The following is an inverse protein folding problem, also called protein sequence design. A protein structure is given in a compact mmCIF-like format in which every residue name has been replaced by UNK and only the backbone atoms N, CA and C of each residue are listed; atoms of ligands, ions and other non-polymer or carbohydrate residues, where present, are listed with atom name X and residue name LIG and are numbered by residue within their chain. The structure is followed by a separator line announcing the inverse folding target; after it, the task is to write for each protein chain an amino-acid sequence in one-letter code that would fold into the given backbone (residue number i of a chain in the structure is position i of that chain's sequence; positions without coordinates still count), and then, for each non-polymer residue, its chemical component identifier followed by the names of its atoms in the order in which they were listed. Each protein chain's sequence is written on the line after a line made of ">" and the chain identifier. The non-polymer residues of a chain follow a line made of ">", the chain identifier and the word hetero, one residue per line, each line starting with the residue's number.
data_IF_161122630510
#
_entry.id   IF_161122630510
#
_cell.length_a   1.000
_cell.length_b   1.000
_cell.length_c   1.000
_cell.angle_alpha   90.00
_cell.angle_beta   90.00
_cell.angle_gamma   90.00
#
_symmetry.space_group_name_H-M   'P 1'
#
loop_
_entity.id
_entity.type
_entity.pdbx_description
1 polymer ?
#
# COMPACT_ATOMS: atom_id res chain seq x y z
N UNK A 1 6.09 6.86 8.55
CA UNK A 1 6.43 7.31 9.84
C UNK A 1 6.24 6.34 11.22
N UNK A 2 6.88 6.90 12.25
CA UNK A 2 6.16 6.35 12.93
C UNK A 2 5.96 7.49 14.51
N UNK A 3 4.83 7.86 15.01
CA UNK A 3 4.64 8.16 15.96
C UNK A 3 5.58 8.54 17.36
N UNK A 4 6.61 7.89 17.39
CA UNK A 4 8.07 7.35 18.44
C UNK A 4 9.11 7.70 18.02
N UNK A 5 10.10 7.96 19.19
CA UNK A 5 11.39 7.78 19.19
C UNK A 5 12.16 6.85 19.32
N UNK A 6 12.58 6.05 18.08
CA UNK A 6 13.16 4.40 17.93
C UNK A 6 14.56 4.16 17.65
N UNK A 7 15.33 5.54 17.88
CA UNK A 7 16.40 5.79 17.92
C UNK A 7 17.85 4.98 18.87
N UNK A 8 16.92 4.10 19.84
CA UNK A 8 17.69 3.37 21.01
C UNK A 8 17.48 1.58 20.24
N UNK A 9 16.26 1.32 19.90
CA UNK A 9 16.18 0.19 19.53
C UNK A 9 17.02 0.09 17.92
N UNK A 10 17.85 0.82 16.88
CA UNK A 10 18.42 1.24 15.79
C UNK A 10 19.73 1.41 15.85
N UNK A 11 20.68 0.66 16.25
CA UNK A 11 22.27 1.35 16.62
C UNK A 11 23.11 0.76 15.23
N UNK A 12 23.27 2.24 14.84
CA UNK A 12 24.23 2.05 13.75
C UNK A 12 25.19 0.97 13.74
N UNK A 13 24.81 0.13 12.35
CA UNK A 13 25.90 -1.37 12.13
C UNK A 13 25.01 -2.40 12.71
N UNK A 14 24.24 -2.15 13.52
CA UNK A 14 23.06 -3.41 14.13
C UNK A 14 22.48 -3.90 12.48
N UNK A 15 22.12 -5.22 12.54
CA UNK A 15 21.31 -5.75 11.74
C UNK A 15 19.73 -6.36 12.08
N UNK A 16 18.81 -5.70 11.83
CA UNK A 16 17.30 -5.97 11.90
C UNK A 16 16.70 -6.85 11.00
N UNK A 17 15.65 -7.35 11.64
CA UNK A 17 14.81 -8.12 10.37
C UNK A 17 13.23 -7.31 10.96
N UNK A 18 12.28 -7.11 10.02
CA UNK A 18 11.11 -6.72 9.91
C UNK A 18 10.17 -7.50 9.68
N UNK A 19 9.47 -8.24 10.43
CA UNK A 19 8.92 -9.73 10.53
C UNK A 19 7.78 -9.58 10.00
N UNK A 20 6.81 -8.07 9.96
CA UNK A 20 5.41 -7.73 9.70
C UNK A 20 5.47 -7.08 8.19
N UNK A 21 4.38 -6.89 7.32
CA UNK A 21 4.47 -6.07 6.10
C UNK A 21 4.64 -4.66 6.81
N UNK A 22 5.15 -3.94 6.23
CA UNK A 22 5.55 -2.46 6.22
C UNK A 22 5.28 -1.98 5.13
N UNK A 23 3.71 -0.87 5.00
CA UNK A 23 4.13 -0.09 3.94
C UNK A 23 4.93 1.18 4.26
N UNK A 24 5.69 1.58 2.86
CA UNK A 24 5.98 2.91 2.51
C UNK A 24 5.66 3.75 1.30
N UNK A 25 6.37 4.94 1.09
CA UNK A 25 5.75 5.93 0.20
C UNK A 25 7.31 6.16 -0.41
N UNK A 26 7.22 6.50 -1.67
CA UNK A 26 7.96 6.75 -2.42
C UNK A 26 8.65 8.76 -2.26
N UNK A 27 6.87 8.93 -1.98
CA UNK A 27 6.76 10.69 -1.98
C UNK A 27 6.76 11.41 -0.98
N UNK A 28 7.67 12.45 -0.63
CA UNK A 28 7.77 13.16 0.79
C UNK A 28 6.72 13.66 0.96
N UNK A 29 6.04 14.39 0.13
CA UNK A 29 5.10 15.06 0.42
C UNK A 29 4.00 14.09 1.08
N UNK A 30 3.58 12.62 1.02
CA UNK A 30 2.72 11.91 1.69
C UNK A 30 3.17 12.28 3.72
N UNK A 31 4.28 12.26 3.62
CA UNK A 31 4.74 12.48 5.37
C UNK A 31 3.90 14.15 5.97
N UNK A 32 3.75 14.69 5.13
CA UNK A 32 3.63 15.35 5.73
C UNK A 32 1.78 15.44 6.31
N UNK A 33 0.84 14.57 6.26
CA UNK A 33 -0.08 13.78 6.65
C UNK A 33 -0.18 13.81 8.07
N UNK A 34 -0.72 14.12 8.76
CA UNK A 34 -0.87 13.78 10.58
C UNK A 34 -0.80 12.37 10.91
N UNK A 35 -1.80 11.51 9.82
CA UNK A 35 -1.81 9.96 10.21
C UNK A 35 -0.75 9.14 9.96
N UNK A 36 0.04 9.49 8.92
CA UNK A 36 1.52 9.10 8.55
C UNK A 36 2.70 9.05 9.27
N UNK A 37 3.15 11.00 9.35
CA UNK A 37 4.40 11.52 10.14
C UNK A 37 3.99 12.80 10.56
N UNK A 38 3.46 13.58 10.01
CA UNK A 38 2.82 14.43 10.35
C UNK A 38 4.04 15.59 10.90
N UNK A 39 3.51 16.67 11.49
CA UNK A 39 4.78 18.12 11.77
C UNK A 39 4.79 18.23 13.11
N UNK A 40 3.99 17.49 13.78
CA UNK A 40 4.56 17.69 15.55
C UNK A 40 4.80 16.44 16.22
N UNK A 41 5.09 16.48 17.92
CA UNK A 41 5.27 15.59 18.58
C UNK A 41 6.37 14.77 18.44
N UNK A 42 6.52 13.76 19.38
CA UNK A 42 7.69 12.93 18.47
C UNK A 42 7.47 11.37 17.61
N UNK A 43 8.59 11.48 16.62
CA UNK A 43 8.43 10.70 15.61
C UNK A 43 9.80 10.28 14.83
N UNK A 44 9.79 9.58 14.29
CA UNK A 44 11.07 8.72 13.76
C UNK A 44 10.72 8.53 12.35
N UNK A 45 11.39 9.26 10.87
CA UNK A 45 11.14 8.98 9.96
C UNK A 45 12.12 7.66 9.65
N UNK A 46 12.29 6.80 8.73
CA UNK A 46 12.69 5.48 8.39
C UNK A 46 12.77 5.76 6.60
N UNK A 47 14.20 6.16 6.34
CA UNK A 47 14.88 6.18 5.41
C UNK A 47 15.31 5.51 4.50
N UNK A 48 14.64 4.15 3.85
CA UNK A 48 14.72 2.96 3.66
C UNK A 48 15.35 2.57 1.80
N UNK A 49 16.78 2.44 1.62
CA UNK A 49 17.10 2.00 0.46
C UNK A 49 16.70 0.73 0.45
N UNK A 50 15.73 0.55 -0.87
CA UNK A 50 15.69 -1.17 -0.77
C UNK A 50 15.22 -1.86 -2.61
N UNK A 51 15.21 -3.00 -2.69
CA UNK A 51 15.66 -3.52 -3.69
C UNK A 51 14.52 -4.44 -3.62
N UNK A 52 13.33 -5.48 -2.91
CA UNK A 52 12.40 -6.36 -3.00
C UNK A 52 11.24 -5.39 -2.84
N UNK A 53 11.12 -4.35 -2.35
CA UNK A 53 9.82 -4.09 -2.12
C UNK A 53 9.07 -3.59 -3.61
N UNK A 54 7.77 -3.92 -3.03
CA UNK A 54 6.67 -3.82 -3.75
C UNK A 54 5.83 -3.49 -3.95
N UNK A 55 5.94 -2.31 -5.40
CA UNK A 55 4.81 -1.82 -5.92
C UNK A 55 3.32 -2.15 -6.12
N UNK A 56 2.36 -1.11 -4.96
CA UNK A 56 1.08 -1.92 -5.04
C UNK A 56 -0.02 -0.50 -5.71
N UNK A 57 0.76 0.41 -6.29
CA UNK A 57 -0.17 1.63 -6.15
C UNK A 57 -1.24 1.35 -6.78
N UNK A 58 -1.40 0.52 -8.08
CA UNK A 58 -2.62 -0.12 -8.74
C UNK A 58 -3.56 -0.89 -7.95
N UNK A 59 -3.15 -1.34 -6.63
CA UNK A 59 -4.26 -2.07 -5.81
C UNK A 59 -4.22 -1.49 -4.25
N UNK A 60 -3.72 -0.32 -4.35
CA UNK A 60 -3.83 0.75 -2.91
C UNK A 60 -5.32 0.81 -3.20
N UNK A 61 -6.02 1.61 -2.37
CA UNK A 61 -6.59 2.33 -1.90
C UNK A 61 -7.00 3.87 -1.76
N UNK A 62 -5.27 4.31 -2.16
CA UNK A 62 -5.09 5.60 -2.19
C UNK A 62 -3.70 5.62 -3.40
N UNK A 63 -4.29 5.76 -4.49
CA UNK A 63 -3.10 5.63 -5.38
C UNK A 63 -1.98 6.49 -5.82
N UNK A 64 -2.40 7.75 -5.10
CA UNK A 64 -1.10 8.70 -5.38
C UNK A 64 0.12 8.92 -4.05
N UNK A 65 -0.86 7.71 -2.53
CA UNK A 65 0.86 7.64 -1.79
C UNK A 65 1.53 7.18 -2.27
N UNK A 66 1.64 6.40 -3.44
CA UNK A 66 2.98 5.67 -4.22
C UNK A 66 3.77 4.82 -3.64
N UNK A 67 2.82 3.94 -3.20
CA UNK A 67 3.04 2.80 -1.77
C UNK A 67 3.69 1.98 -2.19
N UNK A 68 5.01 1.70 -1.87
CA UNK A 68 5.77 0.40 -1.68
C UNK A 68 5.70 -0.57 -0.58
N UNK A 69 5.32 -1.82 -0.68
CA UNK A 69 4.76 -2.87 0.42
C UNK A 69 6.19 -3.67 0.60
N UNK A 70 6.77 -3.24 1.13
CA UNK A 70 8.08 -4.03 1.88
C UNK A 70 7.39 -4.92 2.78
N UNK A 71 7.97 -6.42 1.69
CA UNK A 71 7.90 -8.29 2.41
C UNK A 71 7.90 -8.52 4.02
N UNK A 72 7.53 -8.87 4.70
CA UNK A 72 7.85 -9.60 5.86
C UNK A 72 8.94 -10.57 5.96
N UNK A 73 9.82 -10.50 6.98
CA UNK A 73 11.46 -11.37 7.06
C UNK A 73 12.45 -10.81 6.09
N UNK A 74 12.05 -9.40 6.04
CA UNK A 74 13.17 -8.63 5.26
C UNK A 74 13.94 -8.07 6.37
N UNK A 75 14.98 -8.19 5.58
CA UNK A 75 16.55 -7.69 6.59
C UNK A 75 17.32 -6.93 6.44
N UNK A 76 17.37 -5.65 7.40
CA UNK A 76 18.47 -4.26 7.62
C UNK A 76 19.47 -4.67 7.77
N UNK A 77 20.33 -3.47 6.96
CA UNK A 77 21.53 -3.06 7.88
C UNK A 77 21.09 -1.32 8.52
N UNK A 78 21.29 -1.14 9.95
CA UNK A 78 20.92 0.59 10.73
C UNK A 78 22.10 1.30 9.86
N UNK A 79 22.31 2.11 8.87
CA UNK A 79 23.36 3.17 8.27
C UNK A 79 23.53 3.98 9.03
N UNK A 80 22.46 4.92 9.31
CA UNK A 80 22.47 5.73 10.79
C UNK A 80 21.03 6.03 11.54
N UNK A 81 20.99 6.62 12.45
CA UNK A 81 20.43 7.20 13.38
C UNK A 81 21.02 8.24 13.98
N UNK A 82 19.68 9.19 13.84
CA UNK A 82 20.32 10.99 14.14
C UNK A 82 19.13 11.65 14.84
N UNK A 83 19.54 12.75 15.71
CA UNK A 83 18.20 13.55 15.97
C UNK A 83 18.30 14.95 15.31
N UNK A 84 17.26 15.41 14.72
CA UNK A 84 16.74 16.47 13.88
C UNK A 84 16.12 17.28 14.34
N UNK A 85 16.32 16.98 15.65
CA UNK A 85 15.75 18.59 16.38
C UNK A 85 13.83 18.12 16.22
N UNK A 86 13.45 19.16 17.06
CA UNK A 86 11.80 19.00 16.76
C UNK A 86 11.18 17.83 17.74
N UNK A 87 11.96 17.16 18.34
CA UNK A 87 11.73 15.95 18.51
C UNK A 87 10.84 15.08 17.63
N UNK A 88 11.89 15.08 16.34
CA UNK A 88 12.02 14.36 15.34
C UNK A 88 12.93 13.65 14.97
N UNK A 89 13.60 11.89 14.67
CA UNK A 89 14.55 11.54 14.79
C UNK A 89 14.62 10.97 13.34
N UNK A 90 15.48 10.68 12.67
CA UNK A 90 15.90 9.91 11.30
C UNK A 90 16.28 8.74 11.82
N UNK A 91 16.25 7.35 10.77
CA UNK A 91 16.78 6.08 10.61
C UNK A 91 17.13 5.98 8.98
N UNK A 92 17.93 5.53 8.80
CA UNK A 92 18.45 5.45 7.47
C UNK A 92 18.89 3.58 7.72
N UNK A 93 17.66 2.94 6.77
CA UNK A 93 18.17 1.76 6.54
C UNK A 93 18.51 1.47 5.28
N UNK A 94 19.50 0.25 5.04
CA UNK A 94 19.61 -0.35 3.66
C UNK A 94 19.63 -1.61 3.93
N UNK A 95 18.65 -2.39 2.57
CA UNK A 95 18.04 -3.83 2.94
C UNK A 95 19.36 -4.92 2.26
N UNK A 96 19.64 -5.81 3.12
CA UNK A 96 20.52 -6.84 3.09
C UNK A 96 20.47 -8.08 2.76
N UNK A 97 20.99 -9.01 2.12
CA UNK A 97 20.74 -9.86 1.81
C UNK A 97 20.70 -10.65 3.03
N UNK A 98 19.65 -11.65 3.48
CA UNK A 98 20.04 -12.52 4.69
C UNK A 98 20.80 -13.57 4.34
N UNK A 99 21.87 -14.36 5.47
CA UNK A 99 22.74 -15.33 5.24
C UNK A 99 21.90 -16.42 4.95
N UNK A 100 20.41 -16.64 5.65
CA UNK A 100 19.82 -17.60 5.32
C UNK A 100 18.14 -16.69 5.19
N UNK A 101 18.02 -17.28 4.36
CA UNK A 101 16.05 -16.86 3.35
C UNK A 101 15.49 -17.13 4.47
N UNK A 102 14.73 -16.31 5.07
CA UNK A 102 13.49 -16.16 6.29
C UNK A 102 12.05 -16.49 6.01
N UNK A 103 11.97 -16.20 4.28
CA UNK A 103 10.79 -16.96 3.89
C UNK A 103 11.31 -17.22 2.20
N UNK A 104 10.52 -18.45 2.03
CA UNK A 104 10.58 -19.24 0.47
C UNK A 104 10.86 -17.77 -0.74
N UNK A 105 11.51 -17.55 -1.53
CA UNK A 105 11.24 -16.74 -2.52
C UNK A 105 10.12 -17.39 -3.41
N UNK A 106 9.00 -16.45 -4.03
CA UNK A 106 8.28 -16.74 -5.63
C UNK A 106 8.37 -16.14 -5.87
N UNK A 107 9.80 -16.69 -6.70
CA UNK A 107 10.08 -16.49 -7.84
C UNK A 107 9.58 -17.63 -8.78
N UNK A 108 7.83 -17.14 -8.90
CA UNK A 108 6.95 -17.54 -9.90
C UNK A 108 7.98 -18.25 -11.40
N UNK A 109 7.93 -19.26 -11.50
CA UNK A 109 8.45 -19.70 -12.80
C UNK A 109 6.99 -19.89 -13.80
N UNK A 110 7.73 -19.00 -14.45
CA UNK A 110 6.72 -18.72 -15.87
C UNK A 110 7.39 -19.22 -16.41
N UNK A 111 7.49 -20.13 -17.11
CA UNK A 111 8.24 -20.90 -18.32
C UNK A 111 7.28 -20.06 -19.33
N UNK A 112 7.71 -19.40 -20.69
CA UNK A 112 7.20 -19.39 -21.81
C UNK A 112 7.20 -20.34 -22.47
N UNK A 113 5.66 -21.25 -22.74
CA UNK A 113 5.76 -22.51 -23.52
C UNK A 113 5.48 -22.03 -25.03
N UNK A 114 7.12 -22.43 -25.70
CA UNK A 114 7.43 -22.20 -26.99
C UNK A 114 6.50 -23.30 -28.24
N UNK A 115 5.88 -22.51 -28.86
CA UNK A 115 5.47 -23.49 -29.99
C UNK A 115 5.34 -22.21 -30.96
N UNK A 116 5.83 -22.15 -31.69
CA UNK A 116 7.39 -23.34 -32.67
C UNK A 116 7.21 -22.84 -34.27
N UNK A 117 7.99 -23.09 -35.09
CA UNK A 117 8.91 -22.92 -36.44
C UNK A 117 9.02 -21.42 -36.78
N UNK A 118 10.34 -20.99 -37.51
CA UNK A 118 11.19 -20.26 -38.08
C UNK A 118 10.70 -19.93 -39.25
N UNK A 119 11.49 -18.96 -39.98
CA UNK A 119 12.25 -18.75 -40.99
C UNK A 119 11.95 -17.14 -41.78
N UNK A 120 12.38 -15.77 -41.62
CA UNK A 120 13.81 -15.44 -42.47
C UNK A 120 13.22 -14.23 -43.46
N UNK A 121 13.47 -13.25 -43.17
CA UNK A 121 14.70 -12.53 -44.02
C UNK A 121 14.29 -11.13 -44.12
N UNK A 122 15.70 -10.23 -43.43
CA UNK A 122 16.75 -9.16 -43.66
C UNK A 122 15.52 -7.65 -43.72
N UNK A 123 16.84 -6.60 -43.37
CA UNK A 123 16.19 -5.06 -43.48
C UNK A 123 16.28 -4.34 -44.52
N UNK A 124 14.92 -3.02 -44.50
CA UNK A 124 14.98 -2.42 -45.51
C UNK A 124 14.60 -1.00 -44.33
N UNK A 125 15.24 0.48 -44.70
CA UNK A 125 14.71 1.01 -44.31
C UNK A 125 13.92 2.07 -44.35
N UNK A 126 13.65 3.12 -42.98
CA UNK A 126 12.96 4.44 -43.60
C UNK A 126 11.72 4.32 -44.51
N UNK A 127 10.72 5.10 -43.82
CA UNK A 127 9.72 6.40 -44.51
C UNK A 127 8.26 6.47 -43.66
N UNK A 128 7.97 7.54 -43.55
CA UNK A 128 6.46 8.16 -43.56
C UNK A 128 5.53 8.12 -42.39
N UNK A 129 5.09 8.92 -42.39
CA UNK A 129 3.91 8.82 -41.06
C UNK A 129 2.33 8.26 -41.65
N UNK A 130 1.93 7.81 -40.51
CA UNK A 130 0.10 7.80 -40.70
C UNK A 130 -0.03 7.87 -39.45
N UNK A 131 -1.07 8.06 -39.14
CA UNK A 131 -1.77 8.76 -38.26
C UNK A 131 -2.50 7.77 -37.69
N UNK A 132 -2.48 7.73 -35.95
CA UNK A 132 -3.54 6.64 -35.29
C UNK A 132 -4.77 6.89 -35.16
N UNK A 133 -5.40 5.71 -35.95
CA UNK A 133 -7.29 5.24 -36.14
C UNK A 133 -7.77 5.68 -34.61
N UNK A 134 -8.30 5.68 -33.90
CA UNK A 134 -9.13 6.15 -32.52
C UNK A 134 -9.16 5.13 -31.68
N UNK A 135 -8.97 5.10 -30.80
CA UNK A 135 -9.14 4.16 -29.62
C UNK A 135 -10.60 4.23 -29.07
N UNK A 136 -11.11 2.84 -28.69
CA UNK A 136 -12.28 2.76 -28.03
C UNK A 136 -11.97 3.88 -27.02
N UNK A 137 -13.30 4.78 -26.23
CA UNK A 137 -13.42 5.31 -25.23
C UNK A 137 -13.51 4.25 -24.23
N UNK A 138 -12.62 4.01 -23.10
CA UNK A 138 -12.84 3.80 -22.09
C UNK A 138 -13.48 4.34 -21.09
N UNK A 139 -14.75 3.81 -20.71
CA UNK A 139 -14.97 4.30 -19.75
C UNK A 139 -14.50 5.57 -18.65
N UNK A 140 -14.91 6.46 -18.79
CA UNK A 140 -14.18 6.98 -17.49
C UNK A 140 -14.32 6.55 -15.91
N UNK A 141 -12.90 6.20 -15.20
CA UNK A 141 -13.12 5.55 -13.84
C UNK A 141 -14.54 6.08 -13.39
N UNK A 142 -15.67 4.84 -12.29
CA UNK A 142 -16.73 5.35 -11.46
C UNK A 142 -15.85 6.04 -10.11
N UNK A 143 -16.27 7.16 -10.20
CA UNK A 143 -15.72 7.71 -9.08
C UNK A 143 -16.10 7.17 -7.65
N UNK A 144 -15.36 7.04 -6.81
CA UNK A 144 -15.50 5.90 -5.78
C UNK A 144 -16.85 7.10 -4.92
N UNK A 145 -17.78 6.56 -4.50
CA UNK A 145 -18.70 6.86 -3.60
C UNK A 145 -18.41 6.52 -2.27
N UNK A 146 -18.00 7.56 -1.78
CA UNK A 146 -17.59 7.65 -0.26
C UNK A 146 -18.44 7.78 0.32
N UNK A 147 -19.09 6.77 1.39
CA UNK A 147 -19.97 6.67 2.61
C UNK A 147 -19.56 6.81 3.83
N UNK A 148 -19.59 8.25 4.62
CA UNK A 148 -19.06 8.44 6.20
C UNK A 148 -19.91 7.95 7.16
N UNK A 149 -19.87 7.25 8.06
CA UNK A 149 -20.51 7.41 9.43
C UNK A 149 -20.08 7.33 10.55
N UNK A 150 -18.77 7.49 10.49
CA UNK A 150 -17.97 8.32 11.60
C UNK A 150 -18.55 9.02 12.78
N UNK A 151 -18.34 8.31 14.17
CA UNK A 151 -18.74 9.43 15.34
C UNK A 151 -20.41 9.45 15.30
N UNK A 152 -21.01 8.72 14.80
CA UNK A 152 -22.44 8.67 14.51
C UNK A 152 -23.21 7.93 15.76
N UNK A 153 -22.59 7.34 17.08
CA UNK A 153 -23.15 6.15 17.92
C UNK A 153 -23.77 5.36 17.20
N UNK A 154 -23.31 4.67 16.21
CA UNK A 154 -24.37 4.00 15.55
C UNK A 154 -24.07 2.27 16.36
N UNK A 155 -24.59 1.55 16.69
CA UNK A 155 -25.20 0.56 17.44
C UNK A 155 -24.93 -0.95 16.27
N UNK A 156 -25.27 -1.74 17.42
CA UNK A 156 -25.31 -3.13 16.15
C UNK A 156 -26.94 -3.20 15.57
N UNK A 157 -27.56 -2.53 16.16
CA UNK A 157 -29.25 -2.78 15.52
C UNK A 157 -28.91 -1.43 14.28
N UNK A 158 -27.94 -0.24 14.39
CA UNK A 158 -28.23 0.40 13.09
C UNK A 158 -27.52 -0.43 12.07
N UNK A 159 -26.67 -1.04 11.73
CA UNK A 159 -25.62 -1.80 10.79
C UNK A 159 -26.56 -2.54 9.51
N UNK A 160 -27.57 -3.30 10.20
CA UNK A 160 -28.62 -3.22 8.93
C UNK A 160 -29.10 -2.80 8.27
N UNK A 161 -29.44 -1.03 8.63
CA UNK A 161 -30.05 0.25 7.97
C UNK A 161 -28.86 0.55 7.18
N UNK A 162 -27.41 0.35 7.72
CA UNK A 162 -26.35 1.14 7.18
C UNK A 162 -26.10 0.48 5.88
N UNK A 163 -26.02 -0.87 5.91
CA UNK A 163 -25.69 -1.20 4.72
C UNK A 163 -26.73 -1.34 3.71
N UNK A 164 -27.85 -1.28 4.01
CA UNK A 164 -28.87 -1.24 2.94
C UNK A 164 -28.91 0.02 1.94
N UNK A 165 -28.81 1.12 3.17
CA UNK A 165 -28.69 2.60 2.16
C UNK A 165 -26.76 2.60 1.84
N UNK A 166 -25.90 2.31 2.14
CA UNK A 166 -24.55 2.88 1.96
C UNK A 166 -24.46 1.87 0.43
N UNK A 167 -24.77 0.52 0.58
CA UNK A 167 -23.87 -0.30 -0.11
C UNK A 167 -24.81 -0.54 -1.17
N UNK A 168 -26.66 -0.86 -1.22
CA UNK A 168 -27.04 -1.21 -2.25
C UNK A 168 -28.03 0.34 -2.64
N UNK A 169 -28.58 1.19 -1.88
CA UNK A 169 -29.22 2.37 -2.35
C UNK A 169 -27.94 3.39 -2.59
N UNK A 170 -26.65 3.69 -2.25
CA UNK A 170 -25.83 4.49 -2.38
C UNK A 170 -24.60 3.63 -3.60
N UNK A 171 -24.55 2.68 -3.89
CA UNK A 171 -23.54 1.65 -4.40
C UNK A 171 -22.29 2.33 -3.90
N UNK A 172 -22.16 2.42 -2.29
CA UNK A 172 -20.90 2.47 -1.73
C UNK A 172 -19.61 1.95 -2.23
N UNK A 173 -18.85 2.45 -2.51
CA UNK A 173 -17.16 1.80 -2.52
C UNK A 173 -16.41 2.30 -1.43
N UNK A 174 -16.73 2.90 -0.33
CA UNK A 174 -15.46 3.03 0.61
C UNK A 174 -16.68 2.96 2.17
N UNK A 175 -17.09 2.65 2.92
CA UNK A 175 -17.75 2.79 4.28
C UNK A 175 -16.80 2.96 5.35
N UNK A 176 -17.13 4.10 6.04
CA UNK A 176 -16.40 4.81 7.45
C UNK A 176 -17.07 4.48 8.33
N UNK A 177 -16.95 3.64 9.31
CA UNK A 177 -17.59 3.10 10.99
C UNK A 177 -16.53 3.59 11.57
N UNK A 178 -15.83 4.44 11.72
CA UNK A 178 -14.70 4.15 12.64
C UNK A 178 -15.55 5.16 13.62
N UNK A 179 -15.12 5.03 15.01
CA UNK A 179 -15.25 6.06 16.30
C UNK A 179 -16.94 5.78 16.59
N UNK A 180 -17.61 4.03 16.79
CA UNK A 180 -19.22 3.75 16.76
C UNK A 180 -18.36 2.74 17.86
N UNK A 181 -19.91 2.44 18.84
CA UNK A 181 -20.06 1.05 18.92
C UNK A 181 -19.90 -0.02 18.71
N UNK A 182 -19.61 -0.38 17.31
CA UNK A 182 -19.66 -1.95 16.87
C UNK A 182 -19.04 -2.72 17.75
N UNK A 183 -19.72 -4.03 18.22
CA UNK A 183 -18.90 -4.80 18.84
C UNK A 183 -19.24 -6.29 17.85
N UNK A 184 -18.62 -6.93 18.41
CA UNK A 184 -18.16 -8.36 17.54
C UNK A 184 -19.36 -9.03 17.26
N UNK A 185 -20.72 -9.04 17.34
CA UNK A 185 -22.10 -9.63 16.64
C UNK A 185 -21.98 -8.36 15.49
N UNK A 186 -21.76 -6.67 15.92
CA UNK A 186 -22.22 -5.94 14.62
C UNK A 186 -21.36 -6.01 13.70
N UNK A 187 -20.13 -6.89 13.86
CA UNK A 187 -19.35 -7.15 12.81
C UNK A 187 -19.19 -8.19 11.68
N UNK A 188 -19.81 -9.00 12.81
CA UNK A 188 -20.30 -10.12 12.58
C UNK A 188 -21.53 -10.11 11.33
N UNK A 189 -22.53 -9.34 11.95
CA UNK A 189 -23.60 -9.17 10.70
C UNK A 189 -23.09 -8.63 9.52
N UNK A 190 -22.26 -7.51 9.43
CA UNK A 190 -21.95 -6.52 8.55
C UNK A 190 -20.82 -7.60 7.57
N UNK A 191 -20.06 -8.46 7.78
CA UNK A 191 -19.15 -9.52 6.92
C UNK A 191 -20.37 -10.16 6.15
N UNK A 192 -21.31 -10.63 7.17
CA UNK A 192 -22.52 -11.83 6.43
C UNK A 192 -22.88 -10.58 5.08
N UNK A 193 -23.76 -9.40 5.52
CA UNK A 193 -24.85 -8.72 4.25
C UNK A 193 -23.62 -8.58 3.46
N UNK A 194 -22.29 -8.32 3.32
CA UNK A 194 -21.27 -7.83 2.26
C UNK A 194 -21.01 -8.65 1.62
N UNK A 195 -21.38 -10.18 1.89
CA UNK A 195 -20.76 -11.38 1.07
C UNK A 195 -22.40 -11.37 0.10
N UNK A 196 -23.39 -10.62 -0.45
CA UNK A 196 -24.50 -10.48 -0.81
C UNK A 196 -24.02 -9.27 -1.97
N UNK A 197 -22.87 -8.62 -1.75
CA UNK A 197 -23.07 -7.57 -2.76
C UNK A 197 -21.90 -8.39 -3.86
N UNK A 198 -23.03 -8.46 -4.73
CA UNK A 198 -22.29 -8.77 -6.45
C UNK A 198 -22.77 -7.75 -7.49
#
# INVERSE_FOLDING_TARGET
>A
GVKLDLREHYKKGARIVWWGFSSCTTTVEVLEDEEFFGKNGRRTLFAIECDTGKDIRQHSFYPNEEEILLLPGTEFEVISSADMGNRFSMIQLKEVVPKFPHIASVASSISPTTTGAAATTKPVAAAAATEPKPTPKLKPPVQPVEVSYACKNITNADIQRIIKKAIVQQQCTELNLSHNKITHEGAAVLAKELRNNT
#
